data_IF_854188585759
#
_entry.id   IF_854188585759
#
_cell.length_a   1.000
_cell.length_b   1.000
_cell.length_c   1.000
_cell.angle_alpha   90.00
_cell.angle_beta   90.00
_cell.angle_gamma   90.00
#
_symmetry.space_group_name_H-M   'P 1'
#
loop_
_entity.id
_entity.type
_entity.pdbx_description
1 polymer ?
#
# COMPACT_ATOMS: atom_id res chain seq x y z
N UNK A 1 1.09 -24.80 -25.85
CA UNK A 1 2.30 -26.08 -25.09
C UNK A 1 1.62 -27.11 -24.22
N UNK A 2 1.03 -26.48 -23.77
CA UNK A 2 0.22 -27.81 -23.05
C UNK A 2 -0.57 -28.89 -23.49
N UNK A 3 -1.32 -28.72 -24.40
CA UNK A 3 -1.82 -29.36 -25.25
C UNK A 3 -1.02 -30.60 -25.87
N UNK A 4 0.18 -29.48 -26.86
CA UNK A 4 0.80 -30.80 -27.08
C UNK A 4 1.85 -31.94 -26.12
N UNK A 5 1.92 -31.74 -24.96
CA UNK A 5 2.39 -32.51 -23.57
C UNK A 5 1.39 -33.40 -23.73
N UNK A 6 0.24 -33.06 -23.14
CA UNK A 6 -1.26 -34.17 -23.18
C UNK A 6 -1.25 -35.08 -24.40
N UNK A 7 -1.26 -34.31 -25.48
CA UNK A 7 -1.41 -35.05 -26.10
C UNK A 7 -0.12 -36.26 -27.05
N UNK A 8 1.01 -35.89 -26.86
CA UNK A 8 2.07 -36.26 -26.73
C UNK A 8 1.66 -37.72 -25.77
N UNK A 9 1.46 -37.56 -24.03
CA UNK A 9 1.32 -38.34 -23.37
C UNK A 9 0.17 -39.52 -24.02
N UNK A 10 -0.65 -39.35 -24.28
CA UNK A 10 -1.93 -39.70 -24.79
C UNK A 10 -2.09 -40.78 -25.92
N UNK A 11 -1.40 -40.31 -26.93
CA UNK A 11 -0.30 -41.25 -27.57
C UNK A 11 0.33 -41.98 -27.36
N UNK A 12 1.58 -42.26 -26.51
CA UNK A 12 2.38 -42.81 -25.56
C UNK A 12 1.62 -43.84 -24.88
N UNK A 13 0.36 -43.99 -25.12
CA UNK A 13 -0.61 -44.88 -23.84
C UNK A 13 -0.94 -44.32 -22.61
N UNK A 14 -0.60 -42.95 -22.67
CA UNK A 14 -0.82 -42.57 -20.41
C UNK A 14 -2.48 -41.83 -21.06
N UNK A 15 -2.82 -42.38 -19.31
CA UNK A 15 -4.36 -41.45 -19.29
C UNK A 15 -3.72 -40.24 -18.80
N UNK A 16 -4.17 -39.51 -19.40
CA UNK A 16 -3.67 -38.12 -19.49
C UNK A 16 -5.30 -37.05 -19.16
N UNK A 17 -5.26 -36.88 -17.87
CA UNK A 17 -6.36 -35.65 -17.81
C UNK A 17 -6.13 -34.44 -17.66
N UNK A 18 -6.35 -33.19 -18.81
CA UNK A 18 -6.40 -31.87 -18.51
C UNK A 18 -7.54 -31.27 -18.30
N UNK A 19 -7.66 -30.72 -17.30
CA UNK A 19 -8.81 -30.37 -16.42
C UNK A 19 -8.89 -28.65 -17.09
N UNK A 20 -9.90 -27.98 -17.52
CA UNK A 20 -9.87 -26.58 -17.60
C UNK A 20 -10.71 -25.75 -16.79
N UNK A 21 -10.05 -24.50 -16.59
CA UNK A 21 -10.89 -23.80 -16.12
C UNK A 21 -10.67 -21.97 -15.67
N UNK A 22 -11.19 -21.91 -15.13
CA UNK A 22 -11.57 -20.07 -15.54
C UNK A 22 -10.94 -19.09 -13.84
N UNK A 23 -10.51 -18.37 -14.05
CA UNK A 23 -10.33 -17.66 -13.04
C UNK A 23 -11.05 -16.27 -12.77
N UNK A 24 -11.43 -16.20 -11.08
CA UNK A 24 -12.68 -14.74 -11.14
C UNK A 24 -11.84 -13.49 -11.23
N UNK A 25 -10.23 -13.58 -11.42
CA UNK A 25 -9.55 -12.11 -11.74
C UNK A 25 -10.07 -11.06 -10.96
N UNK A 26 -10.46 -10.88 -9.54
CA UNK A 26 -10.85 -10.11 -8.65
C UNK A 26 -10.83 -8.63 -9.21
N UNK A 27 -9.86 -7.91 -8.84
CA UNK A 27 -10.02 -6.26 -9.21
C UNK A 27 -9.69 -6.10 -11.01
N UNK A 28 -9.39 -6.68 -11.36
CA UNK A 28 -9.54 -6.36 -13.00
C UNK A 28 -11.09 -6.69 -13.02
N UNK A 29 -11.82 -7.67 -12.99
CA UNK A 29 -13.01 -7.59 -13.09
C UNK A 29 -13.96 -6.68 -12.56
N UNK A 30 -13.29 -6.18 -11.29
CA UNK A 30 -14.30 -5.30 -10.97
C UNK A 30 -14.17 -4.02 -11.36
N UNK A 31 -12.98 -3.87 -11.89
CA UNK A 31 -12.35 -2.31 -12.58
C UNK A 31 -13.08 -2.40 -13.65
N UNK A 32 -13.37 -3.40 -14.63
CA UNK A 32 -14.17 -3.28 -15.95
C UNK A 32 -16.23 -3.19 -15.91
N UNK A 33 -16.67 -3.34 -14.72
CA UNK A 33 -17.97 -3.46 -14.32
C UNK A 33 -18.34 -2.25 -13.66
N UNK A 34 -17.28 -1.76 -13.10
CA UNK A 34 -17.07 0.45 -12.62
C UNK A 34 -17.05 0.94 -13.77
N UNK A 35 -16.43 0.24 -14.98
CA UNK A 35 -16.48 1.59 -16.23
C UNK A 35 -17.65 1.27 -16.77
N UNK A 36 -18.22 -0.23 -16.73
CA UNK A 36 -19.53 0.39 -17.45
C UNK A 36 -20.90 0.10 -16.86
N UNK A 37 -20.68 0.45 -15.34
CA UNK A 37 -21.55 1.30 -14.82
C UNK A 37 -21.22 2.66 -14.94
N UNK A 38 -19.58 3.50 -15.14
CA UNK A 38 -19.96 4.46 -15.22
C UNK A 38 -20.59 5.25 -16.73
N UNK A 39 -20.84 3.99 -17.73
CA UNK A 39 -21.11 4.31 -19.28
C UNK A 39 -22.88 4.83 -18.67
N UNK A 40 -22.82 4.10 -17.51
CA UNK A 40 -24.54 3.46 -17.40
C UNK A 40 -25.00 5.14 -16.46
N UNK A 41 -23.98 6.00 -16.06
CA UNK A 41 -24.35 7.23 -15.23
C UNK A 41 -24.74 6.30 -13.74
N UNK A 42 -24.21 4.96 -13.33
CA UNK A 42 -24.44 4.33 -12.07
C UNK A 42 -22.75 4.20 -11.20
N UNK A 43 -23.44 5.21 -10.13
CA UNK A 43 -22.34 4.92 -9.32
C UNK A 43 -22.67 3.65 -8.21
N UNK A 44 -21.45 2.95 -8.50
CA UNK A 44 -20.95 1.73 -7.45
C UNK A 44 -21.33 1.83 -5.90
N UNK A 45 -21.15 3.22 -5.23
CA UNK A 45 -21.69 3.25 -3.85
C UNK A 45 -23.12 3.51 -3.97
N UNK A 46 -23.67 3.74 -4.83
CA UNK A 46 -25.30 4.00 -5.14
C UNK A 46 -25.60 2.56 -4.70
N UNK A 47 -25.54 2.03 -5.29
CA UNK A 47 -26.00 0.49 -5.56
C UNK A 47 -25.86 -0.56 -4.55
N UNK A 48 -24.75 -0.31 -3.53
CA UNK A 48 -24.26 -1.08 -2.38
C UNK A 48 -23.66 -1.84 -3.16
N UNK A 49 -23.09 -2.73 -1.92
CA UNK A 49 -22.63 -4.46 -1.58
C UNK A 49 -23.20 -5.29 -2.88
N UNK A 50 -24.14 -5.05 -2.13
CA UNK A 50 -25.16 -6.96 -2.84
C UNK A 50 -25.33 -6.16 -4.91
N UNK A 51 -26.00 -4.77 -4.65
CA UNK A 51 -26.22 -4.31 -6.08
C UNK A 51 -24.69 -4.62 -6.92
N UNK A 52 -23.81 -3.98 -6.62
CA UNK A 52 -22.54 -4.45 -7.37
C UNK A 52 -22.26 -6.14 -7.87
N UNK A 53 -21.86 -6.53 -6.62
CA UNK A 53 -21.69 -8.20 -6.79
C UNK A 53 -22.37 -8.78 -7.62
N UNK A 54 -24.06 -8.01 -7.72
CA UNK A 54 -25.22 -9.02 -9.06
C UNK A 54 -24.58 -8.23 -9.97
N UNK A 55 -24.02 -7.49 -10.66
CA UNK A 55 -23.47 -7.20 -11.36
C UNK A 55 -22.22 -7.56 -12.16
N UNK A 56 -21.37 -7.93 -11.45
CA UNK A 56 -20.28 -8.71 -10.97
C UNK A 56 -20.50 -9.96 -12.09
N UNK A 57 -21.56 -10.88 -10.81
CA UNK A 57 -21.85 -12.16 -11.85
C UNK A 57 -22.70 -11.67 -12.78
N UNK A 58 -23.14 -10.82 -13.38
CA UNK A 58 -24.22 -10.62 -14.60
C UNK A 58 -22.78 -10.32 -15.78
N UNK A 59 -22.04 -9.43 -15.67
CA UNK A 59 -20.64 -9.87 -16.38
C UNK A 59 -20.02 -11.19 -16.36
N UNK A 60 -20.11 -11.62 -14.70
CA UNK A 60 -18.71 -12.90 -15.16
C UNK A 60 -19.92 -14.31 -16.09
N UNK A 61 -21.40 -13.93 -16.10
CA UNK A 61 -22.04 -14.77 -16.82
C UNK A 61 -22.15 -14.61 -18.39
N UNK A 62 -22.17 -13.24 -19.02
CA UNK A 62 -22.05 -12.92 -20.34
C UNK A 62 -20.18 -12.95 -20.82
N UNK A 63 -19.48 -12.89 -20.29
CA UNK A 63 -18.27 -12.99 -20.31
C UNK A 63 -17.43 -14.07 -19.95
N UNK A 64 -17.38 -14.96 -19.27
CA UNK A 64 -17.01 -16.30 -18.82
C UNK A 64 -16.95 -17.02 -19.78
N UNK A 65 -17.88 -17.53 -20.35
CA UNK A 65 -17.62 -18.66 -21.60
C UNK A 65 -16.86 -18.26 -22.99
N UNK A 66 -16.42 -17.20 -22.93
CA UNK A 66 -15.77 -16.74 -24.49
C UNK A 66 -14.56 -17.47 -24.50
N UNK A 67 -13.65 -17.36 -23.43
CA UNK A 67 -12.66 -17.53 -23.31
C UNK A 67 -12.37 -19.49 -23.59
N UNK A 68 -13.39 -19.85 -22.88
CA UNK A 68 -13.51 -21.67 -23.24
C UNK A 68 -14.14 -21.82 -24.30
N UNK A 69 -14.69 -21.23 -25.04
CA UNK A 69 -15.22 -21.22 -26.87
C UNK A 69 -14.22 -21.18 -27.30
N UNK A 70 -13.06 -20.24 -27.07
CA UNK A 70 -12.14 -19.73 -28.10
C UNK A 70 -11.14 -21.21 -28.14
N UNK A 71 -11.02 -21.26 -27.03
CA UNK A 71 -9.95 -22.69 -26.62
C UNK A 71 -10.46 -23.95 -27.45
N UNK A 72 -11.86 -24.25 -27.33
CA UNK A 72 -12.61 -24.87 -27.87
C UNK A 72 -12.43 -25.30 -29.59
N UNK A 73 -12.39 -23.69 -30.39
CA UNK A 73 -12.39 -22.97 -31.36
C UNK A 73 -10.59 -23.55 -31.63
N UNK A 74 -9.88 -23.23 -31.25
CA UNK A 74 -8.63 -23.31 -30.91
C UNK A 74 -8.04 -25.53 -31.21
N UNK A 75 -9.07 -26.16 -31.14
CA UNK A 75 -8.70 -27.54 -31.03
C UNK A 75 -8.17 -27.84 -29.53
N UNK A 76 -8.05 -27.28 -28.49
CA UNK A 76 -7.70 -27.74 -27.29
C UNK A 76 -8.33 -29.04 -26.38
N UNK A 77 -7.05 -30.41 -25.98
CA UNK A 77 -8.10 -31.19 -25.83
C UNK A 77 -8.67 -31.44 -24.27
N UNK A 78 -8.93 -30.41 -23.88
CA UNK A 78 -9.62 -30.46 -22.05
C UNK A 78 -10.79 -31.02 -22.16
N UNK A 79 -10.76 -32.01 -21.08
CA UNK A 79 -12.07 -32.47 -20.25
C UNK A 79 -13.09 -31.14 -19.93
N UNK A 80 -13.88 -30.92 -21.46
CA UNK A 80 -14.52 -29.70 -21.11
C UNK A 80 -15.98 -30.20 -20.17
N UNK A 81 -16.06 -31.33 -19.50
CA UNK A 81 -17.26 -32.01 -18.78
C UNK A 81 -16.75 -31.23 -17.42
N UNK A 82 -15.50 -31.39 -17.26
CA UNK A 82 -14.94 -30.97 -16.13
C UNK A 82 -14.50 -29.32 -15.29
N UNK A 83 -14.69 -28.68 -16.36
CA UNK A 83 -14.47 -26.94 -16.40
C UNK A 83 -15.07 -26.93 -14.92
N UNK A 84 -14.24 -25.80 -14.30
CA UNK A 84 -14.38 -25.11 -13.11
C UNK A 84 -13.78 -24.01 -13.24
N UNK A 85 -14.94 -23.17 -12.54
CA UNK A 85 -14.50 -21.85 -11.86
C UNK A 85 -14.05 -21.44 -10.52
N UNK A 86 -13.56 -20.47 -10.28
CA UNK A 86 -12.08 -20.30 -8.99
C UNK A 86 -13.19 -20.17 -7.52
N UNK A 87 -14.62 -19.28 -8.18
CA UNK A 87 -15.59 -19.37 -6.96
C UNK A 87 -16.58 -20.35 -7.06
N UNK A 88 -16.47 -21.45 -8.15
CA UNK A 88 -17.60 -22.58 -7.50
C UNK A 88 -17.46 -23.15 -6.40
N UNK A 89 -18.70 -23.37 -5.80
CA UNK A 89 -19.20 -23.26 -4.10
C UNK A 89 -18.20 -24.32 -3.42
N UNK A 90 -17.46 -25.79 -4.27
CA UNK A 90 -17.03 -26.87 -3.53
C UNK A 90 -15.54 -26.03 -3.72
N UNK A 91 -15.20 -25.06 -4.38
CA UNK A 91 -13.48 -24.61 -3.95
C UNK A 91 -13.57 -23.78 -3.20
N UNK A 92 -14.76 -23.00 -3.18
CA UNK A 92 -15.27 -21.95 -2.12
C UNK A 92 -15.25 -22.87 -0.80
N UNK A 93 -15.61 -24.15 -0.16
CA UNK A 93 -15.36 -24.78 0.51
C UNK A 93 -14.45 -25.02 0.80
N UNK A 94 -13.46 -25.60 -0.04
CA UNK A 94 -12.30 -26.24 -0.07
C UNK A 94 -11.13 -25.10 0.82
N UNK A 95 -11.33 -23.62 -0.12
CA UNK A 95 -10.41 -22.73 0.40
C UNK A 95 -10.97 -22.01 1.54
N UNK A 96 -11.67 -22.32 2.26
CA UNK A 96 -12.23 -21.54 3.41
C UNK A 96 -12.05 -22.99 5.02
N UNK A 97 -12.21 -24.54 4.33
CA UNK A 97 -11.59 -25.19 5.33
C UNK A 97 -9.64 -25.13 5.23
N UNK A 98 -9.14 -24.98 4.42
CA UNK A 98 -7.55 -24.51 4.19
C UNK A 98 -7.27 -23.50 4.88
N UNK A 99 -8.57 -22.67 4.82
CA UNK A 99 -8.00 -21.15 6.13
C UNK A 99 -8.20 -21.60 7.19
N UNK A 100 -8.89 -21.74 7.71
CA UNK A 100 -9.35 -22.90 8.95
C UNK A 100 -8.16 -23.55 9.46
N UNK A 101 -8.02 -24.53 8.75
CA UNK A 101 -6.74 -25.84 8.90
C UNK A 101 -5.56 -24.85 9.35
N UNK A 102 -5.00 -23.44 8.47
CA UNK A 102 -3.97 -22.73 8.57
C UNK A 102 -3.93 -21.98 10.11
N UNK A 103 -5.13 -21.03 10.36
CA UNK A 103 -5.40 -20.71 11.69
C UNK A 103 -5.33 -20.97 12.41
N UNK A 104 -5.82 -22.75 12.83
CA UNK A 104 -5.70 -23.34 14.11
C UNK A 104 -4.47 -23.92 13.91
N UNK A 105 -3.61 -24.36 12.85
CA UNK A 105 -1.98 -24.60 13.37
C UNK A 105 -1.54 -23.18 13.95
N UNK A 106 -2.21 -22.69 13.79
CA UNK A 106 -1.05 -20.76 14.21
C UNK A 106 -0.08 -20.60 12.72
N UNK A 107 -0.20 -20.73 11.60
CA UNK A 107 0.49 -20.39 10.33
C UNK A 107 0.10 -19.04 9.64
N UNK A 108 -0.80 -18.70 10.10
CA UNK A 108 -1.63 -17.54 9.67
C UNK A 108 -2.20 -16.73 10.82
N UNK A 109 -2.01 -15.24 10.89
CA UNK A 109 -2.32 -14.62 11.96
C UNK A 109 -3.22 -13.52 11.67
N UNK A 110 -3.84 -11.95 12.11
CA UNK A 110 -3.46 -10.75 12.16
C UNK A 110 -2.56 -10.13 12.79
N UNK A 111 -2.70 -9.35 11.16
CA UNK A 111 -1.38 -8.14 11.74
C UNK A 111 -1.88 -7.03 11.05
N UNK A 112 -1.29 -5.70 11.40
CA UNK A 112 -1.12 -4.78 10.54
C UNK A 112 -0.01 -4.27 9.70
N UNK A 113 0.11 -4.55 8.20
CA UNK A 113 1.68 -4.51 7.10
C UNK A 113 0.99 -3.21 6.45
N UNK A 114 1.84 -3.07 6.13
CA UNK A 114 2.29 -1.63 5.33
C UNK A 114 2.10 -2.34 3.51
N UNK A 115 1.26 -1.80 2.92
CA UNK A 115 0.97 -2.18 1.64
C UNK A 115 1.01 -1.24 0.54
N UNK A 116 1.15 -1.50 -0.77
CA UNK A 116 0.72 -0.29 -1.97
C UNK A 116 -0.74 -0.30 -2.35
N UNK A 117 -0.99 1.02 -1.90
CA UNK A 117 -2.72 1.48 -1.94
C UNK A 117 -2.54 2.49 -2.82
N UNK A 118 -3.85 2.21 -3.71
CA UNK A 118 -4.45 3.25 -4.87
C UNK A 118 -5.59 3.82 -3.96
N UNK A 119 -5.16 5.26 -4.06
CA UNK A 119 -6.35 6.06 -3.19
C UNK A 119 -7.73 6.27 -3.95
N UNK A 120 -7.80 6.22 -5.66
CA UNK A 120 -9.05 5.98 -6.11
C UNK A 120 -9.71 5.35 -6.09
N UNK A 121 -9.32 3.58 -6.28
CA UNK A 121 -9.78 2.73 -6.73
C UNK A 121 -9.62 2.21 -5.17
N UNK A 122 -9.48 2.57 -3.78
CA UNK A 122 -9.52 2.24 -2.58
C UNK A 122 -9.27 1.16 -2.02
N UNK A 123 -8.23 0.37 -2.62
CA UNK A 123 -7.74 -0.79 -2.53
C UNK A 123 -6.05 -1.07 -2.27
N UNK A 124 -5.96 -2.09 -1.63
CA UNK A 124 -4.33 -2.70 -2.08
C UNK A 124 -4.27 -3.41 -3.28
N UNK A 125 -2.57 -2.45 -3.69
CA UNK A 125 -2.11 -3.48 -5.01
C UNK A 125 -1.04 -4.17 -5.20
N UNK A 126 -1.07 -5.22 -5.55
CA UNK A 126 0.67 -6.20 -5.50
C UNK A 126 1.53 -5.22 -6.05
N UNK A 127 2.95 -5.30 -5.82
CA UNK A 127 3.72 -4.75 -5.90
C UNK A 127 4.43 -4.99 -7.59
N UNK A 128 3.90 -5.98 -8.24
CA UNK A 128 3.77 -6.00 -9.46
C UNK A 128 2.88 -5.22 -10.65
N UNK A 129 2.03 -4.33 -9.76
CA UNK A 129 1.11 -3.25 -10.46
C UNK A 129 1.78 -2.13 -10.45
N UNK A 130 2.68 -1.87 -9.16
CA UNK A 130 3.76 -0.45 -9.37
C UNK A 130 4.48 -0.10 -10.06
N UNK A 131 3.91 0.51 -11.10
CA UNK A 131 5.13 1.28 -12.24
C UNK A 131 5.73 2.26 -11.13
N UNK A 132 6.72 2.21 -11.03
CA UNK A 132 8.11 2.76 -10.84
C UNK A 132 8.01 3.89 -11.66
N UNK A 133 7.81 5.73 -11.27
CA UNK A 133 8.54 6.69 -12.24
C UNK A 133 9.05 7.63 -11.81
N UNK A 134 10.19 8.48 -12.33
CA UNK A 134 11.28 9.11 -11.88
C UNK A 134 10.38 10.95 -11.86
N UNK A 135 10.34 11.46 -10.70
CA UNK A 135 9.68 12.64 -10.69
C UNK A 135 10.50 13.86 -10.53
N UNK A 136 10.30 15.15 -11.10
CA UNK A 136 10.48 16.12 -9.99
C UNK A 136 9.58 16.17 -9.37
N UNK A 137 10.92 16.16 -7.77
CA UNK A 137 10.44 16.63 -6.69
C UNK A 137 11.58 17.20 -5.97
N UNK A 138 11.14 17.60 -4.65
CA UNK A 138 11.89 18.44 -3.06
C UNK A 138 11.80 17.85 -2.10
N UNK A 139 12.67 18.16 -1.89
CA UNK A 139 13.51 17.59 -0.32
C UNK A 139 13.37 18.68 0.54
N UNK A 140 12.61 18.49 1.81
CA UNK A 140 12.22 19.82 2.37
C UNK A 140 13.45 19.55 4.07
N UNK A 141 13.84 21.00 4.30
CA UNK A 141 15.03 20.69 5.53
C UNK A 141 14.25 21.38 6.87
N UNK A 142 13.82 20.59 7.68
CA UNK A 142 12.97 21.14 8.26
C UNK A 142 13.48 20.76 10.38
N UNK A 143 13.14 22.08 11.11
CA UNK A 143 13.72 21.95 12.19
C UNK A 143 12.75 21.29 13.17
N UNK A 144 13.22 20.62 14.16
CA UNK A 144 12.81 19.81 15.23
C UNK A 144 13.38 20.25 16.83
N UNK A 145 12.60 21.32 17.38
CA UNK A 145 13.16 21.53 18.71
C UNK A 145 13.64 20.73 19.76
N UNK A 146 14.61 20.54 20.21
CA UNK A 146 14.88 19.52 21.08
C UNK A 146 14.03 20.03 22.31
N UNK A 147 13.44 18.96 23.53
CA UNK A 147 12.46 19.45 24.28
C UNK A 147 13.26 20.37 25.45
N UNK A 148 12.89 21.13 25.67
CA UNK A 148 13.42 21.92 26.62
C UNK A 148 14.85 22.50 26.35
N UNK A 149 14.47 23.01 25.58
CA UNK A 149 15.97 23.58 25.12
C UNK A 149 15.68 24.30 23.93
N UNK A 150 16.53 25.17 23.28
CA UNK A 150 16.29 26.45 22.05
C UNK A 150 17.01 25.57 20.98
N UNK A 151 17.51 24.29 21.12
CA UNK A 151 18.28 23.93 20.30
C UNK A 151 17.59 22.95 19.26
N UNK A 152 18.16 22.57 18.21
CA UNK A 152 17.58 21.78 16.89
C UNK A 152 17.74 20.87 16.35
N UNK A 153 17.12 19.80 15.74
CA UNK A 153 17.66 18.91 15.13
C UNK A 153 16.85 18.89 13.21
N UNK A 154 17.78 19.60 12.69
CA UNK A 154 17.51 19.39 11.13
C UNK A 154 17.25 18.33 10.37
N UNK A 155 15.61 17.82 10.00
CA UNK A 155 14.97 16.59 9.13
C UNK A 155 15.35 16.50 7.89
N UNK A 156 15.97 15.72 7.07
CA UNK A 156 15.35 15.85 5.44
C UNK A 156 14.22 15.05 4.79
N UNK A 157 12.92 15.61 4.45
CA UNK A 157 12.12 14.62 3.60
C UNK A 157 11.81 15.25 2.51
N UNK A 158 10.84 14.23 1.37
CA UNK A 158 10.05 14.95 0.67
C UNK A 158 8.81 14.91 0.57
N UNK A 159 8.39 13.82 1.39
CA UNK A 159 7.14 14.00 2.16
C UNK A 159 6.64 14.83 3.47
N UNK A 160 6.74 16.12 3.76
CA UNK A 160 6.49 16.85 4.70
C UNK A 160 5.27 17.02 5.28
N UNK A 161 3.65 16.04 4.72
CA UNK A 161 2.55 16.04 4.66
C UNK A 161 2.80 14.55 5.76
N UNK A 162 3.44 14.07 5.79
CA UNK A 162 3.28 12.67 6.55
C UNK A 162 3.84 12.67 8.04
N UNK A 163 5.05 13.96 8.26
CA UNK A 163 5.57 14.26 9.99
C UNK A 163 4.43 14.35 10.59
N UNK A 164 3.16 14.67 10.73
CA UNK A 164 1.86 14.42 11.71
C UNK A 164 2.01 13.06 11.86
N UNK A 165 2.42 12.20 11.02
CA UNK A 165 2.47 10.63 11.68
C UNK A 165 4.05 10.26 12.23
N UNK A 166 4.82 11.00 12.13
CA UNK A 166 5.99 10.40 13.00
C UNK A 166 6.51 10.13 14.40
N UNK A 167 7.03 9.06 14.37
CA UNK A 167 7.31 8.54 15.82
C UNK A 167 8.59 8.39 16.16
N UNK A 168 9.40 8.95 15.55
CA UNK A 168 10.71 9.03 16.01
C UNK A 168 11.66 9.89 15.26
N UNK A 169 12.76 10.08 15.50
CA UNK A 169 14.01 10.83 14.86
C UNK A 169 15.11 9.89 14.75
N UNK A 170 15.26 9.33 13.49
CA UNK A 170 16.77 7.99 13.41
C UNK A 170 18.19 8.89 12.80
N UNK A 171 19.17 8.30 14.34
CA UNK A 171 20.23 8.67 13.52
C UNK A 171 21.14 7.91 14.11
N UNK A 172 22.45 7.61 12.81
CA UNK A 172 23.05 6.84 12.76
C UNK A 172 23.93 6.98 14.04
N UNK A 173 23.71 5.88 14.70
CA UNK A 173 24.52 5.43 16.05
C UNK A 173 26.46 6.03 15.72
N UNK A 174 27.39 6.03 14.50
CA UNK A 174 28.33 6.57 14.71
C UNK A 174 28.05 7.62 14.22
N UNK A 175 27.52 8.41 13.76
CA UNK A 175 27.34 10.00 13.48
C UNK A 175 27.38 10.73 14.43
N UNK A 176 28.98 11.38 15.02
CA UNK A 176 29.20 12.26 16.36
C UNK A 176 28.54 13.56 16.30
N UNK A 177 28.26 13.66 15.16
CA UNK A 177 26.94 15.10 15.46
C UNK A 177 25.77 14.69 16.33
N UNK A 178 25.07 13.99 16.23
CA UNK A 178 24.07 13.06 16.65
C UNK A 178 24.02 12.60 18.05
N UNK A 179 25.50 12.01 18.18
CA UNK A 179 25.36 10.86 19.30
C UNK A 179 24.80 11.64 20.60
N UNK A 180 25.10 12.94 21.01
CA UNK A 180 24.80 12.91 22.19
C UNK A 180 23.15 13.74 22.45
N UNK A 181 22.66 13.62 21.52
CA UNK A 181 20.83 13.30 21.21
C UNK A 181 20.40 12.24 21.07
N UNK A 182 20.63 11.23 21.20
CA UNK A 182 20.28 9.90 20.72
C UNK A 182 19.18 9.68 22.19
N UNK A 183 18.19 9.20 22.73
CA UNK A 183 17.47 9.29 23.48
C UNK A 183 16.76 10.41 24.17
N UNK A 184 16.94 11.61 23.62
CA UNK A 184 16.00 12.53 24.27
C UNK A 184 14.56 13.05 22.82
N UNK A 185 13.98 13.79 23.53
CA UNK A 185 12.95 14.48 22.83
C UNK A 185 12.58 15.53 21.87
N UNK A 186 12.39 15.35 21.03
CA UNK A 186 11.65 16.66 19.95
C UNK A 186 10.51 16.95 19.56
N UNK A 187 10.40 18.68 19.68
CA UNK A 187 8.80 18.90 19.40
C UNK A 187 8.54 18.74 17.88
N UNK A 188 7.75 17.75 17.64
CA UNK A 188 7.28 17.58 15.62
C UNK A 188 6.62 19.30 15.99
N UNK A 189 7.25 20.10 14.53
CA UNK A 189 6.40 21.37 14.45
C UNK A 189 5.20 21.67 14.50
N UNK A 190 4.41 22.41 14.14
CA UNK A 190 3.15 22.62 14.29
C UNK A 190 1.80 21.43 14.65
N UNK A 191 2.34 20.27 15.56
CA UNK A 191 1.75 19.02 15.92
C UNK A 191 1.20 18.96 17.18
N UNK A 192 1.98 19.52 18.17
CA UNK A 192 2.07 19.95 19.72
C UNK A 192 2.51 18.14 20.30
N UNK A 193 3.07 17.79 19.30
CA UNK A 193 3.65 16.37 20.04
C UNK A 193 5.33 16.17 19.93
N UNK A 194 5.70 15.48 21.30
CA UNK A 194 6.93 15.24 21.38
C UNK A 194 7.32 12.98 20.49
N UNK A 195 8.27 13.32 20.20
CA UNK A 195 9.03 11.86 19.98
C UNK A 195 10.27 11.33 20.18
N UNK A 196 11.01 10.70 20.46
CA UNK A 196 12.13 10.37 20.36
C UNK A 196 13.54 9.95 19.13
N UNK A 197 14.81 11.00 19.98
CA UNK A 197 15.61 10.49 18.58
C UNK A 197 16.29 9.54 19.28
N UNK A 198 16.31 8.26 18.00
CA UNK A 198 16.58 7.23 18.41
C UNK A 198 17.52 6.56 17.49
N UNK A 199 18.91 5.65 17.70
CA UNK A 199 19.55 5.48 17.19
C UNK A 199 19.55 4.23 16.29
N UNK A 200 20.07 3.94 14.88
CA UNK A 200 19.75 3.04 13.62
C UNK A 200 20.48 3.57 12.97
N UNK A 201 20.79 2.24 12.63
CA UNK A 201 21.88 2.30 10.79
C UNK A 201 21.30 2.81 9.85
N UNK A 202 19.72 2.52 9.63
CA UNK A 202 19.06 2.70 8.73
C UNK A 202 19.45 4.79 8.61
N UNK A 203 19.74 5.34 9.15
CA UNK A 203 19.83 6.96 8.88
C UNK A 203 21.32 6.78 8.09
N UNK A 204 21.77 7.26 6.92
CA UNK A 204 23.00 7.45 6.18
C UNK A 204 23.36 8.98 6.52
N UNK A 205 24.59 8.55 7.41
CA UNK A 205 24.99 10.33 7.51
C UNK A 205 25.11 11.57 6.21
N UNK A 206 25.89 10.49 5.05
CA UNK A 206 25.88 11.42 3.95
C UNK A 206 24.60 11.42 3.47
N UNK A 207 23.13 11.25 3.21
CA UNK A 207 22.18 11.72 2.87
C UNK A 207 21.10 13.19 3.39
N UNK A 208 21.46 13.76 2.66
CA UNK A 208 20.50 14.95 3.33
C UNK A 208 20.87 15.89 4.61
N UNK A 209 20.33 15.26 6.02
CA UNK A 209 21.10 16.13 7.15
C UNK A 209 21.86 14.90 7.98
N UNK A 210 21.54 13.72 7.63
CA UNK A 210 21.83 12.59 8.71
C UNK A 210 21.00 12.15 9.26
N UNK A 211 19.79 13.19 9.65
CA UNK A 211 18.75 12.90 10.63
C UNK A 211 17.51 12.31 9.82
N UNK A 212 16.44 11.61 10.37
CA UNK A 212 15.55 10.51 9.11
C UNK A 212 14.40 10.90 10.11
N UNK A 213 13.20 11.31 10.08
CA UNK A 213 12.35 11.09 10.70
C UNK A 213 11.49 9.75 9.86
N UNK A 214 10.62 9.23 11.08
CA UNK A 214 10.14 7.82 11.17
C UNK A 214 8.26 7.67 11.12
N UNK A 215 8.33 7.69 9.98
CA UNK A 215 6.58 7.64 9.82
C UNK A 215 6.54 6.48 9.85
N UNK A 216 5.91 5.03 10.62
CA UNK A 216 6.10 3.85 10.17
C UNK A 216 4.54 3.29 9.63
N UNK A 217 3.71 4.58 9.22
CA UNK A 217 2.34 4.17 8.43
C UNK A 217 2.67 4.47 7.23
N UNK A 218 3.56 5.25 6.82
CA UNK A 218 3.75 5.60 5.18
C UNK A 218 4.30 5.42 4.86
N UNK A 219 5.85 5.01 4.87
CA UNK A 219 6.64 4.62 4.67
C UNK A 219 7.72 2.99 4.98
N UNK A 220 7.83 2.24 3.52
CA UNK A 220 7.86 0.70 4.13
C UNK A 220 9.36 0.58 4.82
N UNK A 221 10.33 1.39 4.71
CA UNK A 221 11.71 1.38 5.72
C UNK A 221 11.33 2.16 6.86
N UNK A 222 10.90 3.06 6.98
CA UNK A 222 9.82 3.65 8.45
C UNK A 222 9.54 2.28 9.01
N UNK A 223 8.86 1.95 8.47
CA UNK A 223 8.02 0.83 8.99
C UNK A 223 8.77 -0.42 9.49
N UNK A 224 9.71 -0.73 8.75
CA UNK A 224 10.94 -1.47 9.37
C UNK A 224 11.85 -1.04 11.01
N UNK A 225 12.18 0.23 10.22
CA UNK A 225 12.66 0.95 11.48
C UNK A 225 11.34 0.96 12.86
N UNK A 226 10.19 1.46 12.87
CA UNK A 226 9.35 1.26 13.72
C UNK A 226 9.27 -0.17 14.21
N UNK A 227 9.37 -1.26 13.60
CA UNK A 227 8.97 -2.22 14.56
C UNK A 227 10.19 -2.86 14.65
N UNK A 228 11.36 -2.73 14.41
CA UNK A 228 12.59 -2.98 15.54
C UNK A 228 12.51 -2.46 16.76
N UNK A 229 12.05 -1.18 16.26
CA UNK A 229 12.39 -0.16 17.55
C UNK A 229 10.94 0.07 18.48
N UNK A 230 10.11 -1.27 18.13
CA UNK A 230 8.37 -0.63 18.73
C UNK A 230 7.88 0.46 19.12
N UNK A 231 7.87 1.35 17.92
CA UNK A 231 7.20 2.36 17.79
C UNK A 231 6.00 2.08 17.33
N UNK A 232 4.94 3.37 17.67
CA UNK A 232 4.26 3.25 16.92
C UNK A 232 3.29 3.94 15.87
N UNK A 233 2.69 2.55 15.08
CA UNK A 233 1.97 3.39 13.31
C UNK A 233 0.73 4.53 13.84
N UNK A 234 0.91 5.36 13.25
CA UNK A 234 0.13 6.47 13.28
C UNK A 234 -0.41 6.69 11.60
N UNK A 235 -1.16 6.17 10.85
CA UNK A 235 -1.37 6.30 10.01
C UNK A 235 -2.45 8.35 10.00
N UNK A 236 -1.93 8.92 9.07
CA UNK A 236 -2.14 10.14 8.76
C UNK A 236 -3.54 10.44 7.51
N UNK A 237 -3.71 9.73 6.93
CA UNK A 237 -4.52 9.07 5.58
C UNK A 237 -5.57 8.93 5.44
N UNK A 238 -6.47 9.00 5.14
CA UNK A 238 -8.08 8.54 4.67
C UNK A 238 -7.17 7.23 3.46
N UNK A 239 -8.56 6.30 3.20
CA UNK A 239 -8.27 5.83 2.29
C UNK A 239 -8.10 6.08 0.37
N UNK A 240 -8.97 7.51 0.53
CA UNK A 240 -9.01 7.94 -0.68
C UNK A 240 -7.92 9.48 -0.82
N UNK A 241 -6.75 9.32 0.14
CA UNK A 241 -5.43 10.02 0.28
C UNK A 241 -5.68 11.43 0.98
N UNK A 242 -6.94 11.33 1.86
CA UNK A 242 -7.10 12.57 2.46
C UNK A 242 -6.51 12.92 3.96
N UNK A 243 -6.26 13.77 4.34
CA UNK A 243 -5.78 13.88 6.07
C UNK A 243 -6.50 13.77 6.68
N UNK A 244 -6.64 12.74 7.33
CA UNK A 244 -7.60 12.24 8.66
C UNK A 244 -7.77 12.58 10.17
N UNK A 245 -8.15 12.35 11.15
CA UNK A 245 -8.43 12.81 12.40
C UNK A 245 -7.13 12.92 13.19
N UNK A 246 -5.65 12.38 12.61
CA UNK A 246 -4.47 12.27 13.31
C UNK A 246 -3.98 13.28 12.57
N UNK A 247 -4.53 14.10 11.68
CA UNK A 247 -3.56 15.17 11.27
C UNK A 247 -4.08 16.53 12.00
N UNK A 248 -3.13 17.71 11.26
CA UNK A 248 -3.58 18.77 12.09
C UNK A 248 -4.75 19.19 11.81
N UNK A 249 -5.73 19.59 12.80
CA UNK A 249 -6.82 20.02 12.76
C UNK A 249 -7.57 20.78 12.02
N UNK A 250 -6.91 21.72 11.24
CA UNK A 250 -7.21 22.52 9.77
C UNK A 250 -6.85 22.06 8.46
N UNK A 251 -5.91 20.92 8.36
CA UNK A 251 -5.64 19.85 7.02
C UNK A 251 -6.78 18.85 7.11
N UNK A 252 -7.41 18.84 8.30
CA UNK A 252 -8.40 17.62 8.05
C UNK A 252 -9.24 17.68 6.50
N UNK A 253 -9.42 16.65 5.68
CA UNK A 253 -9.98 16.28 5.28
C UNK A 253 -9.75 16.72 3.36
N UNK A 254 -8.52 17.60 3.54
CA UNK A 254 -7.91 18.23 2.00
C UNK A 254 -6.97 17.07 1.63
N UNK A 255 -6.91 17.23 0.62
CA UNK A 255 -6.00 15.76 -0.24
C UNK A 255 -4.44 16.00 0.38
N UNK A 256 -3.91 14.99 0.36
CA UNK A 256 -2.17 14.71 0.89
C UNK A 256 -1.73 16.02 0.12
N UNK A 257 -1.76 16.65 -1.00
CA UNK A 257 -0.78 17.45 -1.51
C UNK A 257 -1.04 18.86 -1.46
N UNK A 258 -2.27 19.23 -1.20
CA UNK A 258 -3.18 20.83 -0.78
C UNK A 258 -2.31 20.62 0.37
N UNK A 259 -2.70 19.44 1.39
CA UNK A 259 -2.09 19.83 2.90
C UNK A 259 -0.61 19.83 2.72
N UNK A 260 0.70 19.15 2.18
CA UNK A 260 1.91 19.52 1.96
C UNK A 260 2.22 20.58 1.52
N UNK A 261 1.36 21.24 0.39
CA UNK A 261 1.77 22.99 0.25
C UNK A 261 1.34 23.68 1.17
N UNK A 262 0.48 23.77 1.92
CA UNK A 262 -0.15 24.43 3.25
C UNK A 262 0.53 24.13 4.42
N UNK A 263 0.76 22.63 4.62
CA UNK A 263 1.86 22.72 5.76
C UNK A 263 3.37 23.52 5.39
N UNK A 264 4.10 23.11 4.40
CA UNK A 264 5.05 23.97 4.13
C UNK A 264 5.24 25.41 3.87
N UNK A 265 4.22 26.56 3.18
CA UNK A 265 3.91 27.63 3.86
C UNK A 265 3.89 28.13 5.47
N UNK A 266 3.13 26.79 6.30
CA UNK A 266 2.89 27.34 7.62
C UNK A 266 4.74 27.08 8.40
N UNK A 267 5.39 25.85 7.87
CA UNK A 267 6.58 25.88 8.40
C UNK A 267 7.52 27.09 7.99
N UNK A 268 7.27 27.25 6.72
CA UNK A 268 8.24 28.80 6.71
C UNK A 268 7.76 29.67 7.54
N UNK A 269 6.55 29.93 7.34
CA UNK A 269 5.99 31.37 8.12
C UNK A 269 6.16 30.78 9.79
N UNK A 270 6.37 30.46 10.30
CA UNK A 270 6.78 29.84 11.94
C UNK A 270 8.42 29.76 12.02
N UNK A 271 9.18 29.70 10.74
CA UNK A 271 10.97 30.10 10.66
C UNK A 271 11.45 28.34 10.87
N UNK A 272 10.38 27.41 11.41
CA UNK A 272 10.58 25.54 10.93
C UNK A 272 11.49 25.16 9.57
N UNK A 273 11.18 25.85 8.59
CA UNK A 273 11.65 25.64 7.03
C UNK A 273 13.03 26.27 7.06
N UNK A 274 14.26 25.14 7.05
CA UNK A 274 15.45 25.56 6.70
C UNK A 274 15.67 26.01 5.28
N UNK A 275 15.46 25.19 4.40
CA UNK A 275 15.80 25.18 3.13
C UNK A 275 14.97 23.98 2.50
N UNK A 276 14.59 23.90 0.97
CA UNK A 276 14.39 23.34 -0.20
C UNK A 276 15.16 23.01 -1.23
N UNK A 277 15.44 21.51 -1.53
CA UNK A 277 16.08 21.47 -2.47
C UNK A 277 15.32 20.68 -3.79
N UNK A 278 15.65 21.19 -5.00
CA UNK A 278 15.12 20.04 -6.18
C UNK A 278 15.76 19.23 -6.66
N UNK A 279 15.03 17.72 -6.03
CA UNK A 279 16.11 16.85 -6.73
C UNK A 279 15.04 15.77 -7.95
N UNK A 280 15.59 15.11 -8.51
CA UNK A 280 14.96 13.97 -9.26
C UNK A 280 14.75 12.54 -8.51
#
# INVERSE_FOLDING_TARGET
>A
LQDVLVRFKRMNGFETLWQPGTDHAGIATQAVVEKNLEKENVNKNQLGRDGFIKRVWEWKEESGGIILDQLKKLGCSCDWSRTRFTMDKDLSKAVIKVFVDLYNNKLIYKDEKLVNWDPKLQTAISDLEVIQKDVQSQLYYIDYTIEGTTDKITIATTRPETMMGDTAIAVNPKDERYKSLIGKNVLIPLVNRTIKIIADYYADPEQGSGAVKITPAHDFNDYEVGKRNDLKIINVLEKNGSVNKNGIKEFIGLDRFEARKLLVKKLKEEGYLVKIENIK
#
